data_IF_295797362980
#
_entry.id   IF_295797362980
#
_cell.length_a   1.000
_cell.length_b   1.000
_cell.length_c   1.000
_cell.angle_alpha   90.00
_cell.angle_beta   90.00
_cell.angle_gamma   90.00
#
_symmetry.space_group_name_H-M   'P 1'
#
loop_
_entity.id
_entity.type
_entity.pdbx_description
1 polymer ?
#
# COMPACT_ATOMS: atom_id res chain seq x y z
N UNK A 1 -4.92 17.38 9.99
CA UNK A 1 -5.71 16.17 9.91
C UNK A 1 -4.83 15.26 9.17
N UNK A 2 -4.88 14.08 9.85
CA UNK A 2 -4.62 12.81 9.63
C UNK A 2 -5.48 11.79 8.79
N UNK A 3 -5.02 11.00 7.82
CA UNK A 3 -5.64 10.26 6.95
C UNK A 3 -5.70 9.04 7.82
N UNK A 4 -7.13 8.52 7.48
CA UNK A 4 -7.10 6.95 8.14
C UNK A 4 -6.31 6.12 7.16
N UNK A 5 -5.83 5.00 8.15
CA UNK A 5 -5.49 3.84 7.47
C UNK A 5 -5.73 2.17 7.65
N UNK A 6 -5.85 1.83 6.77
CA UNK A 6 -6.11 0.13 6.64
C UNK A 6 -5.30 -0.64 6.01
N UNK A 7 -5.33 -1.77 6.45
CA UNK A 7 -4.64 -2.37 5.97
C UNK A 7 -5.12 -3.92 5.81
N UNK A 8 -4.83 -5.02 4.41
CA UNK A 8 -5.38 -6.06 4.19
C UNK A 8 -4.74 -7.22 5.50
N UNK A 9 -5.43 -8.44 5.01
CA UNK A 9 -4.68 -9.32 5.99
C UNK A 9 -3.41 -10.51 5.02
N UNK A 10 -3.26 -9.79 4.22
CA UNK A 10 -1.77 -10.17 3.32
C UNK A 10 -0.92 -8.98 4.16
N UNK A 11 -1.10 -7.90 4.01
CA UNK A 11 -0.11 -6.72 4.45
C UNK A 11 -0.08 -7.45 5.86
N UNK A 12 -1.34 -7.78 6.71
CA UNK A 12 -0.93 -8.75 8.71
C UNK A 12 -0.12 -9.22 8.31
N UNK A 13 -0.05 -10.09 7.49
CA UNK A 13 1.07 -11.85 7.59
C UNK A 13 2.36 -11.13 6.88
N UNK A 14 2.67 -10.15 6.06
CA UNK A 14 3.74 -10.16 5.57
C UNK A 14 4.33 -8.98 6.97
N UNK A 15 3.94 -7.95 8.14
CA UNK A 15 4.17 -7.65 9.01
C UNK A 15 4.47 -8.16 10.33
N UNK A 16 3.94 -9.57 10.15
CA UNK A 16 3.83 -10.35 11.32
C UNK A 16 5.58 -11.08 10.92
N UNK A 17 5.65 -11.11 10.01
CA UNK A 17 7.03 -11.78 9.61
C UNK A 17 8.29 -10.86 9.77
N UNK A 18 8.42 -9.95 10.08
CA UNK A 18 9.44 -8.72 10.19
C UNK A 18 9.80 -8.74 11.26
N UNK A 19 10.66 -8.41 11.73
CA UNK A 19 11.27 -8.23 12.91
C UNK A 19 10.83 -6.68 13.26
N UNK A 20 11.31 -6.44 15.46
CA UNK A 20 11.03 -4.99 15.53
C UNK A 20 11.34 -3.94 14.83
N UNK A 21 12.54 -3.84 14.67
CA UNK A 21 13.12 -3.02 14.02
C UNK A 21 13.01 -2.58 12.34
N UNK A 22 12.54 -4.08 11.83
CA UNK A 22 11.76 -3.80 10.28
C UNK A 22 10.62 -2.88 10.97
N UNK A 23 9.17 -3.36 11.26
CA UNK A 23 8.78 -2.71 11.74
C UNK A 23 8.20 -1.29 12.20
N UNK A 24 9.30 -0.56 12.97
CA UNK A 24 9.52 0.26 13.56
C UNK A 24 9.63 1.23 12.27
N UNK A 25 10.41 0.73 11.28
CA UNK A 25 11.39 1.72 10.08
C UNK A 25 9.88 2.07 9.07
N UNK A 26 8.90 0.56 9.17
CA UNK A 26 7.81 0.59 7.89
C UNK A 26 7.02 1.91 8.69
N UNK A 27 6.75 1.48 10.05
CA UNK A 27 5.73 2.32 11.16
C UNK A 27 5.73 3.97 10.45
N UNK A 28 7.33 4.26 10.59
CA UNK A 28 8.03 5.73 10.49
C UNK A 28 7.18 5.90 9.20
N UNK A 29 7.26 5.00 7.77
CA UNK A 29 6.82 5.46 6.55
C UNK A 29 5.45 5.81 6.86
N UNK A 30 4.54 4.95 7.49
CA UNK A 30 3.17 4.83 7.27
C UNK A 30 2.82 6.54 8.23
N UNK A 31 3.28 6.69 9.31
CA UNK A 31 2.89 7.80 10.02
C UNK A 31 2.88 9.02 8.73
N UNK A 32 4.30 8.86 8.41
CA UNK A 32 4.38 10.19 6.71
C UNK A 32 3.20 10.27 5.96
N UNK A 33 2.52 8.99 5.92
CA UNK A 33 1.60 9.27 5.13
C UNK A 33 0.53 9.23 5.68
N UNK A 34 -0.01 8.87 6.76
CA UNK A 34 -1.11 9.36 7.42
C UNK A 34 -1.04 10.94 7.69
N UNK A 35 -0.14 11.34 7.84
CA UNK A 35 0.14 12.64 8.47
C UNK A 35 -0.20 14.11 6.88
N UNK A 36 0.46 13.49 5.72
CA UNK A 36 0.24 14.13 4.26
C UNK A 36 -0.36 13.59 3.16
N UNK A 37 -0.90 12.30 3.52
CA UNK A 37 -1.86 11.25 2.70
C UNK A 37 -1.55 11.64 1.35
N UNK A 38 -1.96 12.07 0.14
CA UNK A 38 -1.75 12.14 -1.38
C UNK A 38 -0.71 12.78 -1.86
N UNK A 39 -0.26 14.15 -0.50
CA UNK A 39 0.70 14.71 -0.71
C UNK A 39 2.19 14.09 -0.26
N UNK A 40 2.19 12.88 0.10
CA UNK A 40 3.25 12.35 0.25
C UNK A 40 3.98 12.05 -1.12
N UNK A 41 5.27 12.57 -0.98
CA UNK A 41 5.96 12.49 -2.56
C UNK A 41 6.99 11.71 -2.92
N UNK A 42 7.84 11.58 -3.55
CA UNK A 42 9.10 11.04 -3.36
C UNK A 42 10.27 11.70 -2.94
N UNK A 43 11.08 11.21 -1.48
CA UNK A 43 11.23 9.69 -2.20
C UNK A 43 10.61 9.00 -1.02
N UNK A 44 9.75 9.24 -0.24
CA UNK A 44 9.12 8.61 0.58
C UNK A 44 7.54 7.62 -0.17
N UNK A 45 7.40 8.54 -0.96
CA UNK A 45 6.29 7.54 -2.38
C UNK A 45 6.50 7.94 -3.76
N UNK A 46 5.73 6.72 -4.17
CA UNK A 46 6.39 7.49 -5.46
C UNK A 46 5.05 6.03 -6.36
N UNK A 47 4.81 6.36 -7.67
CA UNK A 47 3.54 5.42 -8.24
C UNK A 47 4.21 4.20 -8.96
N UNK A 48 3.49 3.62 -9.45
CA UNK A 48 4.20 2.01 -9.69
C UNK A 48 3.71 1.98 -10.49
N UNK A 49 4.59 1.33 -11.53
CA UNK A 49 4.26 0.50 -12.90
C UNK A 49 4.28 -0.39 -12.97
N UNK A 50 2.71 -0.94 -13.86
CA UNK A 50 2.57 -2.54 -13.87
C UNK A 50 1.26 -2.37 -13.35
N UNK A 51 0.51 -1.57 -12.47
CA UNK A 51 -0.44 -1.91 -12.21
C UNK A 51 -1.71 -1.16 -12.93
N UNK A 52 -2.94 -1.88 -13.03
CA UNK A 52 -3.91 -1.77 -13.83
C UNK A 52 -4.83 -0.68 -13.24
N UNK A 53 -4.18 -0.03 -11.73
CA UNK A 53 -4.99 0.73 -11.24
C UNK A 53 -3.80 2.10 -11.15
N UNK A 54 -4.48 2.95 -12.25
CA UNK A 54 -3.73 4.20 -12.56
C UNK A 54 -3.13 5.18 -11.07
N UNK A 55 -3.77 4.85 -9.63
CA UNK A 55 -3.08 5.29 -8.43
C UNK A 55 -2.96 4.86 -7.76
N UNK A 56 -2.28 3.45 -7.99
CA UNK A 56 -1.69 2.64 -7.14
C UNK A 56 -0.22 3.87 -6.74
N UNK A 57 0.51 3.27 -5.28
CA UNK A 57 1.62 3.99 -5.27
C UNK A 57 2.32 3.13 -4.61
N UNK A 58 3.60 3.04 -4.22
CA UNK A 58 4.65 2.53 -3.32
C UNK A 58 5.29 3.23 -2.07
N UNK A 59 5.08 2.82 -1.11
CA UNK A 59 5.45 3.44 0.46
C UNK A 59 7.08 2.92 0.73
N UNK A 60 8.16 3.88 0.18
CA UNK A 60 9.42 3.49 0.16
C UNK A 60 10.14 3.46 1.73
N UNK A 61 10.20 2.44 2.34
CA UNK A 61 11.13 1.99 3.19
C UNK A 61 12.97 1.78 3.53
N UNK A 62 13.87 2.19 3.42
CA UNK A 62 15.32 2.26 3.75
C UNK A 62 15.57 1.39 5.00
N UNK A 63 16.35 0.29 4.77
CA UNK A 63 16.42 -0.67 6.56
C UNK A 63 17.05 -1.17 6.34
N UNK A 64 18.22 -0.74 6.87
CA UNK A 64 20.01 -2.18 7.21
C UNK A 64 20.38 -1.86 5.29
N UNK A 65 20.40 -1.19 4.43
CA UNK A 65 20.51 -1.16 3.04
C UNK A 65 19.65 -1.94 2.12
N UNK A 66 18.01 -1.93 2.84
CA UNK A 66 17.12 -3.11 2.43
C UNK A 66 16.01 -2.38 1.66
N UNK A 67 15.80 -2.23 0.24
CA UNK A 67 14.66 -1.67 -0.13
C UNK A 67 13.11 -2.05 0.29
N UNK A 68 12.62 -1.99 1.65
CA UNK A 68 11.21 -2.50 1.43
C UNK A 68 10.33 -1.44 1.13
N UNK A 69 9.36 -2.38 0.46
CA UNK A 69 8.04 -1.28 0.05
C UNK A 69 6.82 -2.08 0.25
N UNK A 70 5.93 -0.90 0.51
CA UNK A 70 4.66 -0.74 0.41
C UNK A 70 3.69 -0.49 -0.11
N UNK A 71 2.96 -1.43 -1.11
CA UNK A 71 1.91 -0.84 -2.05
C UNK A 71 0.76 -0.57 -1.61
N UNK A 72 -0.08 0.51 -1.69
CA UNK A 72 -0.87 1.11 -1.08
C UNK A 72 -1.92 1.52 -2.50
N UNK A 73 -3.04 1.88 -2.17
CA UNK A 73 -3.99 2.71 -2.94
C UNK A 73 -4.75 3.59 -1.83
N UNK A 74 -5.60 4.74 -2.28
CA UNK A 74 -6.27 5.53 -1.79
C UNK A 74 -7.68 5.20 -2.22
N UNK A 75 -8.78 4.66 -1.09
CA UNK A 75 -9.88 4.18 -1.85
C UNK A 75 -11.00 5.60 -1.79
N UNK A 76 -12.57 5.43 -2.29
CA UNK A 76 -13.38 6.41 -2.36
C UNK A 76 -13.44 6.41 -0.85
N UNK A 77 -13.21 5.68 0.17
CA UNK A 77 -13.98 6.40 1.55
C UNK A 77 -12.35 7.60 2.05
N UNK A 78 -11.80 7.72 0.98
CA UNK A 78 -10.49 8.37 1.66
C UNK A 78 -9.69 8.09 2.42
N UNK A 79 -9.49 6.86 2.70
CA UNK A 79 -8.24 5.56 3.23
C UNK A 79 -7.41 5.34 2.56
N UNK A 80 -6.04 5.31 3.20
CA UNK A 80 -5.00 4.78 2.52
C UNK A 80 -4.71 3.16 3.18
N UNK A 81 -5.12 2.89 2.01
CA UNK A 81 -5.32 1.09 2.00
C UNK A 81 -3.88 0.34 1.84
N UNK A 82 -3.44 0.08 2.95
CA UNK A 82 -2.01 -1.00 2.22
C UNK A 82 -2.35 -2.16 1.77
N UNK A 83 -1.50 -2.51 0.79
CA UNK A 83 -2.31 -3.90 0.19
C UNK A 83 -1.36 -4.64 0.96
N UNK A 84 0.25 -5.00 0.46
CA UNK A 84 0.76 -5.63 0.41
C UNK A 84 1.92 -5.39 0.36
N UNK A 85 3.36 -6.00 1.22
CA UNK A 85 4.44 -5.40 1.35
C UNK A 85 5.28 -6.55 1.16
N UNK A 86 6.95 -6.13 0.93
CA UNK A 86 7.58 -7.51 0.63
C UNK A 86 9.49 -6.29 0.65
N UNK A 87 10.02 -6.81 0.47
CA UNK A 87 11.69 -6.66 0.47
C UNK A 87 12.32 -6.70 -1.09
N UNK A 88 12.18 -6.00 -1.48
CA UNK A 88 12.97 -5.82 -3.34
C UNK A 88 14.29 -6.26 -3.58
N UNK A 89 15.02 -6.56 -2.29
CA UNK A 89 16.50 -6.52 -2.32
C UNK A 89 16.85 -7.78 -3.51
N UNK A 90 17.59 -7.25 -4.30
CA UNK A 90 18.37 -8.50 -5.40
C UNK A 90 17.13 -9.25 -6.20
N UNK A 91 16.06 -8.45 -6.41
CA UNK A 91 14.91 -8.89 -7.39
C UNK A 91 14.46 -7.96 -8.31
N UNK A 92 14.80 -8.12 -9.29
CA UNK A 92 14.45 -6.88 -10.42
C UNK A 92 13.24 -7.01 -10.98
N UNK A 93 12.26 -8.17 -10.82
CA UNK A 93 10.91 -8.39 -11.40
C UNK A 93 9.90 -8.26 -9.56
N UNK A 94 10.35 -7.43 -8.84
CA UNK A 94 9.74 -8.06 -7.68
C UNK A 94 7.92 -6.77 -8.24
N UNK A 95 8.36 -6.08 -9.12
CA UNK A 95 6.83 -5.11 -8.83
C UNK A 95 6.14 -5.88 -10.54
N UNK A 96 6.40 -6.72 -11.07
CA UNK A 96 5.96 -7.64 -11.76
C UNK A 96 5.57 -8.65 -11.44
N UNK A 97 5.49 -9.02 -9.95
CA UNK A 97 5.03 -9.95 -9.17
C UNK A 97 3.96 -9.71 -7.86
N UNK A 98 4.45 -8.50 -7.63
CA UNK A 98 3.41 -7.60 -6.76
C UNK A 98 2.78 -6.81 -7.00
N UNK A 99 2.81 -5.91 -8.15
CA UNK A 99 1.67 -5.15 -8.45
C UNK A 99 0.24 -5.58 -8.98
N UNK A 100 0.49 -7.01 -9.83
CA UNK A 100 -0.73 -8.23 -9.61
C UNK A 100 -1.26 -8.27 -8.56
N UNK A 101 -0.54 -8.34 -7.67
CA UNK A 101 -1.44 -8.95 -6.24
C UNK A 101 -2.01 -7.58 -5.59
N UNK A 102 -1.10 -6.57 -5.56
CA UNK A 102 -1.94 -5.43 -5.20
C UNK A 102 -3.34 -4.66 -5.65
N UNK A 103 -3.21 -5.34 -6.88
CA UNK A 103 -4.44 -4.86 -8.16
C UNK A 103 -5.51 -5.66 -7.55
N UNK A 104 -5.37 -6.78 -6.85
CA UNK A 104 -6.26 -8.24 -6.95
C UNK A 104 -6.63 -7.87 -5.48
N UNK A 105 -6.10 -7.21 -4.27
CA UNK A 105 -5.96 -7.01 -2.92
C UNK A 105 -7.45 -5.89 -2.90
N UNK A 106 -6.93 -4.95 -4.07
CA UNK A 106 -7.15 -3.57 -4.29
C UNK A 106 -8.52 -3.55 -4.16
N UNK A 107 -9.07 -4.54 -5.71
CA UNK A 107 -10.54 -5.11 -6.16
C UNK A 107 -10.77 -5.70 -5.00
N UNK A 108 -10.70 -6.51 -4.83
CA UNK A 108 -10.95 -6.78 -3.33
C UNK A 108 -11.44 -5.92 -1.93
N UNK A 109 -11.04 -5.49 -1.80
CA UNK A 109 -11.36 -4.10 -1.00
C UNK A 109 -12.55 -3.54 -1.83
N UNK A 110 -12.52 -2.92 -2.92
CA UNK A 110 -13.49 -1.76 -3.43
C UNK A 110 -14.96 -2.86 -3.31
N UNK A 111 -14.92 -4.29 -3.77
CA UNK A 111 -16.00 -5.58 -3.44
C UNK A 111 -16.72 -5.28 -1.95
N UNK A 112 -15.45 -5.23 -1.32
CA UNK A 112 -16.09 -5.35 -0.02
C UNK A 112 -16.64 -4.02 0.60
N UNK A 113 -16.43 -2.90 -0.09
CA UNK A 113 -16.87 -1.61 0.16
C UNK A 113 -18.66 -1.50 -0.68
N UNK A 114 -18.63 -2.20 -1.62
CA UNK A 114 -19.66 -2.43 -2.18
C UNK A 114 -20.91 -3.36 -2.13
N UNK A 115 -20.45 -4.12 -1.22
CA UNK A 115 -21.26 -5.22 -0.43
C UNK A 115 -21.92 -4.60 0.71
N UNK A 116 -21.16 -3.75 1.51
CA UNK A 116 -21.45 -3.40 2.37
C UNK A 116 -22.30 -1.81 2.02
N UNK A 117 -22.56 -1.62 1.08
CA UNK A 117 -23.69 -0.50 0.67
C UNK A 117 -22.82 1.00 0.75
N UNK A 118 -22.00 0.79 0.75
CA UNK A 118 -20.46 2.58 0.89
C UNK A 118 -20.29 2.70 -0.61
N UNK A 119 -20.21 1.96 -1.69
CA UNK A 119 -19.89 2.55 -2.78
C UNK A 119 -21.22 2.00 -3.53
N UNK A 120 -21.92 3.22 -4.50
CA UNK A 120 -22.39 2.64 -5.60
C UNK A 120 -21.84 2.46 -6.85
N UNK A 121 -22.46 1.84 -7.75
CA UNK A 121 -22.05 0.92 -9.12
C UNK A 121 -20.80 2.10 -10.13
N UNK A 122 -21.00 3.64 -9.52
CA UNK A 122 -20.07 4.40 -10.57
C UNK A 122 -18.90 4.80 -9.98
N UNK A 123 -18.82 4.43 -8.54
CA UNK A 123 -17.53 4.85 -7.72
C UNK A 123 -16.59 4.04 -7.72
N UNK A 124 -17.00 2.66 -8.38
CA UNK A 124 -15.71 1.46 -8.68
C UNK A 124 -14.97 1.36 -9.84
N UNK A 125 -15.50 2.63 -10.66
CA UNK A 125 -14.43 2.61 -12.13
C UNK A 125 -14.54 4.43 -12.25
#
# INVERSE_FOLDING_TARGET
>A
MSWEIEYTDAFEQWWNSLIEREQEAIDASVRLLEILGPSLKFPHSSGVNGSRHGRMRELRTQFGGRPLRTLYAFDPMRKAILLIGGDKTGNDRWYDEYAPMADDLYDEHLEELRKEGLLDGKEIF
#
